data_IF_927508382063
#
_entry.id   IF_927508382063
#
_cell.length_a   1.000
_cell.length_b   1.000
_cell.length_c   1.000
_cell.angle_alpha   90.00
_cell.angle_beta   90.00
_cell.angle_gamma   90.00
#
_symmetry.space_group_name_H-M   'P 1'
#
loop_
_entity.id
_entity.type
_entity.pdbx_description
1 polymer ?
#
# COMPACT_ATOMS: atom_id res chain seq x y z
N UNK A 1 13.40 5.05 5.50
CA UNK A 1 13.31 4.08 6.96
C UNK A 1 11.86 4.36 6.78
N UNK A 2 11.50 2.91 6.80
CA UNK A 2 9.74 2.65 7.30
C UNK A 2 9.56 2.70 8.52
N UNK A 3 9.13 4.26 9.44
CA UNK A 3 8.68 4.28 10.65
C UNK A 3 6.87 3.44 10.71
N UNK A 4 6.87 2.58 10.98
CA UNK A 4 5.83 1.74 11.44
C UNK A 4 5.07 2.49 12.63
N UNK A 5 5.35 3.47 13.61
CA UNK A 5 4.59 3.84 14.80
C UNK A 5 3.40 4.35 14.20
N UNK A 6 2.20 4.29 14.69
CA UNK A 6 0.69 4.30 14.17
C UNK A 6 0.57 5.98 14.11
N UNK A 7 1.25 6.94 14.78
CA UNK A 7 0.97 8.19 14.34
C UNK A 7 2.22 8.53 12.78
N UNK A 8 3.51 8.36 13.58
CA UNK A 8 4.15 8.30 12.15
C UNK A 8 3.39 7.57 10.41
N UNK A 9 3.38 6.46 10.74
CA UNK A 9 2.47 6.12 9.51
C UNK A 9 0.88 7.06 9.09
N UNK A 10 0.14 6.75 9.92
CA UNK A 10 -0.60 7.88 9.01
C UNK A 10 -0.36 9.38 8.84
N UNK A 11 0.09 9.74 9.56
CA UNK A 11 0.86 11.45 9.10
C UNK A 11 1.82 11.04 7.47
N UNK A 12 2.56 9.82 7.49
CA UNK A 12 2.94 9.83 5.84
C UNK A 12 1.83 9.64 5.53
N UNK A 13 0.93 8.38 5.75
CA UNK A 13 -0.07 8.23 4.63
C UNK A 13 -0.45 9.28 4.46
N UNK A 14 -1.01 9.96 4.74
CA UNK A 14 -2.12 11.58 4.70
C UNK A 14 -1.04 12.69 3.77
N UNK A 15 0.02 12.47 3.53
CA UNK A 15 0.69 13.25 3.01
C UNK A 15 1.09 12.11 1.75
N UNK A 16 1.58 11.34 1.86
CA UNK A 16 1.64 10.58 0.10
C UNK A 16 0.73 9.73 -0.52
N UNK A 17 -0.67 9.65 0.17
CA UNK A 17 -1.87 8.96 -0.33
C UNK A 17 -3.23 9.66 0.48
N UNK A 18 -3.44 10.66 0.33
CA UNK A 18 -4.68 11.46 0.36
C UNK A 18 -5.62 10.57 0.18
N UNK A 19 -5.93 10.34 -1.06
CA UNK A 19 -7.09 9.37 -1.51
C UNK A 19 -7.50 8.07 -0.53
N UNK A 20 -6.64 6.84 -0.42
CA UNK A 20 -6.30 6.33 0.40
C UNK A 20 -6.38 6.50 2.19
N UNK A 21 -6.24 7.64 2.45
CA UNK A 21 -6.81 8.65 3.92
C UNK A 21 -8.21 8.70 4.18
N UNK A 22 -9.15 9.07 3.18
CA UNK A 22 -9.68 9.23 2.86
C UNK A 22 -11.11 8.00 3.17
N UNK A 23 -10.49 7.07 3.10
CA UNK A 23 -11.45 5.58 3.15
C UNK A 23 -11.05 5.00 4.72
N UNK A 24 -10.58 5.77 5.73
CA UNK A 24 -10.66 6.18 7.20
C UNK A 24 -11.12 4.79 8.13
N UNK A 25 -11.89 3.84 7.33
CA UNK A 25 -11.81 2.43 7.88
C UNK A 25 -10.65 1.24 7.42
N UNK A 26 -10.07 0.80 8.37
CA UNK A 26 -8.80 -0.70 8.05
C UNK A 26 -7.54 -0.19 7.83
N UNK A 27 -7.23 1.67 8.13
CA UNK A 27 -6.28 2.07 7.99
C UNK A 27 -5.33 1.36 9.20
N UNK A 28 -5.45 1.00 9.82
CA UNK A 28 -5.03 0.66 11.42
C UNK A 28 -5.95 -0.61 11.59
N UNK A 29 -5.79 -1.74 11.60
CA UNK A 29 -6.04 -2.79 12.71
C UNK A 29 -6.35 -2.80 14.24
N UNK A 30 -7.14 -2.87 14.61
CA UNK A 30 -7.22 -2.89 15.56
C UNK A 30 -6.36 -4.32 16.82
N UNK A 31 -5.67 -5.25 16.34
CA UNK A 31 -4.62 -6.51 16.48
C UNK A 31 -3.30 -5.29 16.51
N UNK A 32 -3.00 -4.27 15.67
CA UNK A 32 -1.75 -3.91 15.70
C UNK A 32 -1.36 -2.84 16.56
N UNK A 33 -2.78 -2.46 17.52
CA UNK A 33 -2.51 -1.32 18.51
C UNK A 33 -2.45 -2.31 19.81
N UNK A 34 -2.20 -3.32 19.78
CA UNK A 34 -2.22 -4.10 21.15
C UNK A 34 -0.90 -3.85 21.74
N UNK A 35 -1.11 -3.94 22.89
CA UNK A 35 0.17 -3.69 23.61
C UNK A 35 1.25 -4.95 23.16
N UNK A 36 1.05 -6.00 23.02
CA UNK A 36 1.76 -7.36 22.89
C UNK A 36 2.26 -6.78 21.39
N UNK A 37 1.71 -6.50 20.43
CA UNK A 37 1.67 -6.27 19.05
C UNK A 37 2.78 -5.36 18.54
N UNK A 38 2.29 -3.93 19.06
CA UNK A 38 2.73 -2.38 18.55
C UNK A 38 4.25 -2.22 19.28
N UNK A 39 4.89 -2.69 19.87
CA UNK A 39 6.31 -2.68 20.04
C UNK A 39 7.28 -3.58 19.11
N UNK A 40 6.35 -4.55 18.66
CA UNK A 40 7.07 -5.65 17.63
C UNK A 40 6.75 -4.96 15.83
N UNK A 41 5.58 -4.24 15.46
CA UNK A 41 5.75 -3.31 14.36
C UNK A 41 6.87 -2.46 14.51
N UNK A 42 6.96 -1.47 16.07
CA UNK A 42 7.68 -0.73 16.11
C UNK A 42 9.38 -0.96 15.78
N UNK A 43 9.91 -1.91 16.29
CA UNK A 43 11.16 -2.83 16.19
C UNK A 43 11.52 -3.55 15.41
N UNK A 44 10.16 -4.24 14.49
CA UNK A 44 10.39 -4.36 12.60
C UNK A 44 10.87 -3.01 12.12
N UNK A 45 10.42 -1.84 12.24
CA UNK A 45 10.92 -0.46 11.56
C UNK A 45 12.22 -0.21 11.37
N UNK A 46 12.25 -0.42 12.80
CA UNK A 46 13.62 0.33 13.46
C UNK A 46 14.73 -0.81 13.09
N UNK A 47 14.59 -2.32 13.17
CA UNK A 47 15.65 -3.09 12.30
C UNK A 47 15.60 -2.79 11.08
N UNK A 48 14.56 -2.92 9.72
CA UNK A 48 14.63 -2.14 8.93
C UNK A 48 15.34 -1.09 8.28
N UNK A 49 15.63 0.13 9.11
CA UNK A 49 16.15 1.00 9.64
C UNK A 49 17.34 1.11 9.77
N UNK A 50 18.12 -0.15 10.84
CA UNK A 50 19.23 -0.64 10.94
C UNK A 50 20.46 -1.10 10.24
N UNK A 51 19.82 -0.87 8.84
CA UNK A 51 20.85 -1.23 7.52
C UNK A 51 21.30 -0.73 7.02
N UNK A 52 22.40 -0.14 6.90
CA UNK A 52 23.24 1.15 6.06
C UNK A 52 22.85 0.87 4.80
N UNK A 53 22.50 0.09 4.37
CA UNK A 53 22.14 0.10 2.56
C UNK A 53 20.69 -0.85 3.20
N UNK A 54 19.53 -0.06 2.67
CA UNK A 54 18.06 -0.46 2.02
C UNK A 54 18.13 -2.15 1.37
N UNK A 55 19.05 -1.81 0.01
CA UNK A 55 19.03 -3.05 -0.95
C UNK A 55 19.79 -4.36 -0.27
N UNK A 56 20.46 -4.34 0.70
CA UNK A 56 21.04 -5.60 1.24
C UNK A 56 20.08 -6.09 2.34
N UNK A 57 18.97 -5.36 3.14
CA UNK A 57 17.68 -5.97 3.65
C UNK A 57 16.91 -6.65 2.54
N UNK A 58 16.25 -5.85 1.34
CA UNK A 58 15.25 -6.83 0.56
C UNK A 58 16.08 -7.44 -0.24
N UNK A 59 17.89 -7.92 -0.43
CA UNK A 59 18.39 -8.87 -0.93
C UNK A 59 18.53 -9.97 -0.01
N UNK A 60 18.79 -9.45 1.57
CA UNK A 60 18.15 -11.06 2.48
C UNK A 60 16.61 -11.36 2.06
N UNK A 61 15.66 -10.39 2.47
CA UNK A 61 14.59 -11.04 2.43
C UNK A 61 14.29 -11.92 1.29
N UNK A 62 14.74 -11.59 -0.17
CA UNK A 62 14.01 -12.27 -1.34
C UNK A 62 15.02 -13.17 -1.64
N UNK A 63 16.00 -13.43 -0.70
CA UNK A 63 17.61 -15.04 -0.95
C UNK A 63 16.49 -16.20 0.38
N UNK A 64 15.58 -15.32 0.97
CA UNK A 64 14.81 -16.16 2.19
C UNK A 64 13.50 -16.47 1.50
N UNK A 65 12.66 -16.87 2.05
CA UNK A 65 11.53 -17.72 2.26
C UNK A 65 10.52 -16.47 2.58
N UNK A 66 9.72 -16.03 1.71
CA UNK A 66 9.16 -14.94 1.45
C UNK A 66 7.23 -15.00 1.72
N UNK A 67 7.17 -16.66 2.66
CA UNK A 67 5.70 -16.82 3.06
C UNK A 67 5.76 -16.20 4.53
N UNK A 68 6.52 -16.58 5.65
CA UNK A 68 6.34 -15.39 6.64
C UNK A 68 5.94 -14.13 6.76
N UNK A 69 6.96 -13.25 5.39
CA UNK A 69 6.78 -12.17 5.08
C UNK A 69 5.32 -11.26 4.56
N UNK A 70 5.02 -12.64 3.55
CA UNK A 70 3.51 -12.33 2.98
C UNK A 70 2.01 -12.85 3.93
N UNK A 71 2.44 -13.45 4.82
CA UNK A 71 1.51 -13.51 6.41
C UNK A 71 1.45 -12.23 7.34
N UNK A 72 2.91 -11.88 7.61
CA UNK A 72 2.74 -10.44 8.61
C UNK A 72 2.13 -9.30 7.37
N UNK A 73 2.55 -9.25 6.12
CA UNK A 73 2.06 -8.01 5.75
C UNK A 73 0.47 -8.17 5.74
N UNK A 74 -0.66 -9.51 5.26
CA UNK A 74 -1.79 -9.54 4.86
C UNK A 74 -2.49 -9.49 5.94
N UNK A 75 -1.83 -9.68 7.21
CA UNK A 75 -2.43 -8.92 8.77
C UNK A 75 -2.50 -7.34 8.94
N UNK A 76 -1.53 -6.62 8.34
CA UNK A 76 -1.53 -5.25 8.67
C UNK A 76 -2.53 -4.52 7.99
N UNK A 77 -2.85 -3.30 8.71
CA UNK A 77 -3.91 -2.11 7.84
C UNK A 77 -3.02 -1.62 7.14
N UNK A 78 -3.75 -0.76 6.28
CA UNK A 78 -3.51 -0.05 4.80
C UNK A 78 -2.28 0.79 4.97
N UNK A 79 -2.35 1.35 5.83
CA UNK A 79 -0.91 2.19 6.68
C UNK A 79 0.27 1.80 6.65
N UNK A 80 0.22 1.07 7.56
CA UNK A 80 1.35 -0.04 7.75
C UNK A 80 2.13 -1.25 6.20
N UNK A 81 0.93 -1.92 5.65
CA UNK A 81 1.05 -2.34 4.88
C UNK A 81 1.79 -1.58 3.69
N UNK A 82 1.21 -0.33 3.18
CA UNK A 82 1.43 0.58 2.31
C UNK A 82 3.06 0.47 2.42
N UNK A 83 3.44 1.56 4.03
CA UNK A 83 4.26 2.01 4.19
C UNK A 83 5.66 0.72 3.71
N UNK A 84 5.61 -0.34 4.30
CA UNK A 84 6.56 -1.59 4.11
C UNK A 84 6.41 -1.98 2.10
N UNK A 85 5.40 -2.07 1.64
CA UNK A 85 5.64 -1.82 0.42
C UNK A 85 6.14 -1.01 -0.27
N UNK A 86 5.98 0.72 -0.27
CA UNK A 86 6.82 1.82 -0.82
C UNK A 86 8.32 1.37 -0.39
N UNK A 87 8.64 1.08 1.18
CA UNK A 87 9.93 0.86 1.30
C UNK A 87 10.43 -0.44 0.88
N UNK A 88 10.39 -1.56 0.41
CA UNK A 88 10.54 -2.86 -0.26
C UNK A 88 10.55 -2.17 -1.73
N UNK A 89 10.14 -1.35 -2.43
CA UNK A 89 9.74 -0.99 -3.37
C UNK A 89 10.81 -0.40 -3.92
N UNK A 90 11.39 1.06 -2.85
CA UNK A 90 12.28 1.86 -3.17
C UNK A 90 13.94 0.98 -2.25
N UNK A 91 13.49 0.19 -1.87
CA UNK A 91 14.60 -1.05 -1.18
C UNK A 91 15.45 -1.99 -2.11
N UNK A 92 14.65 -2.30 -3.61
CA UNK A 92 14.78 -3.64 -4.26
C UNK A 92 14.50 -3.68 -5.97
N UNK A 93 14.82 -2.91 -6.61
CA UNK A 93 14.64 -3.21 -7.92
C UNK A 93 15.50 -4.14 -8.61
N UNK A 94 15.67 -4.92 -8.52
CA UNK A 94 16.15 -6.61 -8.81
C UNK A 94 15.46 -6.52 -10.69
N UNK A 95 16.90 -6.53 -11.30
CA UNK A 95 16.67 -6.93 -12.56
C UNK A 95 15.09 -7.78 -13.42
N UNK A 96 14.49 -8.86 -12.40
CA UNK A 96 13.81 -9.86 -12.76
C UNK A 96 12.50 -9.50 -12.20
N UNK A 97 12.08 -8.37 -11.77
CA UNK A 97 10.74 -7.92 -11.02
C UNK A 97 11.02 -7.75 -9.74
N UNK A 98 10.57 -6.43 -9.09
CA UNK A 98 10.86 -6.08 -8.01
C UNK A 98 10.06 -6.86 -6.80
N UNK A 99 11.42 -7.02 -5.37
CA UNK A 99 10.69 -7.57 -4.29
C UNK A 99 8.80 -7.86 -4.31
N UNK A 100 8.41 -6.50 -4.56
CA UNK A 100 6.81 -6.26 -4.17
C UNK A 100 6.09 -7.48 -5.35
N UNK A 101 6.32 -7.55 -6.63
CA UNK A 101 6.23 -8.48 -7.35
C UNK A 101 6.23 -10.04 -6.77
N UNK A 102 7.35 -10.37 -6.33
CA UNK A 102 7.43 -11.65 -6.01
C UNK A 102 6.46 -11.72 -4.75
N UNK A 103 5.97 -10.78 -3.95
CA UNK A 103 5.29 -11.08 -2.74
C UNK A 103 3.91 -11.17 -3.09
N UNK A 104 3.37 -10.83 -4.45
CA UNK A 104 1.92 -10.73 -4.81
C UNK A 104 1.71 -11.90 -6.04
N UNK A 105 2.78 -12.83 -6.75
CA UNK A 105 2.91 -13.81 -7.36
C UNK A 105 2.30 -14.71 -7.08
N UNK A 106 2.16 -15.22 -5.41
CA UNK A 106 2.04 -16.44 -5.05
C UNK A 106 0.79 -16.56 -4.99
N UNK A 107 -0.02 -17.42 -5.44
CA UNK A 107 -1.33 -17.61 -5.43
C UNK A 107 -1.96 -19.12 -4.95
N UNK A 108 -1.14 -19.41 -4.26
CA UNK A 108 -0.91 -20.64 -3.35
C UNK A 108 -1.29 -20.46 -1.80
N UNK A 109 -1.18 -19.36 -1.57
CA UNK A 109 -1.43 -18.95 -0.16
C UNK A 109 -2.33 -18.35 0.17
N UNK A 110 -3.23 -18.14 1.22
CA UNK A 110 -4.21 -17.45 1.37
C UNK A 110 -3.85 -16.35 2.04
N UNK A 111 -2.63 -15.96 2.51
CA UNK A 111 -2.05 -14.78 2.67
C UNK A 111 -1.75 -13.89 1.38
N UNK A 112 -0.92 -14.62 0.20
CA UNK A 112 -0.88 -13.83 -1.01
C UNK A 112 -1.94 -13.75 -1.75
N UNK A 113 -2.97 -14.45 -1.79
CA UNK A 113 -4.59 -14.13 -1.86
C UNK A 113 -5.21 -12.73 -1.16
N UNK A 114 -4.98 -12.24 0.00
CA UNK A 114 -5.59 -11.61 0.91
C UNK A 114 -5.03 -10.66 0.61
N UNK A 115 -3.82 -10.35 0.52
CA UNK A 115 -3.05 -9.45 -0.15
C UNK A 115 -3.00 -8.86 -1.68
N UNK A 116 -3.42 -9.65 -2.46
CA UNK A 116 -3.94 -9.24 -3.72
C UNK A 116 -5.01 -8.80 -3.62
N UNK A 117 -5.99 -9.08 -2.70
CA UNK A 117 -7.21 -8.50 -3.15
C UNK A 117 -7.98 -7.31 -2.49
N UNK A 118 -6.82 -6.99 -1.12
CA UNK A 118 -6.90 -6.03 -0.66
C UNK A 118 -6.38 -4.76 -1.37
N UNK A 119 -4.47 -4.73 -2.15
CA UNK A 119 -4.45 -3.99 -2.83
C UNK A 119 -4.92 -3.54 -4.07
N UNK A 120 -5.98 -5.00 -4.97
CA UNK A 120 -7.03 -4.39 -5.98
C UNK A 120 -8.39 -3.71 -5.37
N UNK A 121 -8.26 -4.07 -3.87
CA UNK A 121 -9.58 -3.11 -3.48
C UNK A 121 -9.04 -1.51 -3.35
N UNK A 122 -7.75 -1.31 -2.81
CA UNK A 122 -7.31 -0.15 -2.91
C UNK A 122 -7.39 0.70 -4.10
N UNK A 123 -7.15 0.14 -5.53
CA UNK A 123 -6.73 0.35 -6.78
C UNK A 123 -7.92 0.81 -7.24
N UNK A 124 -9.15 -0.25 -7.22
CA UNK A 124 -10.45 -0.25 -7.54
C UNK A 124 -11.46 1.23 -7.23
N UNK A 125 -10.79 1.19 -5.64
CA UNK A 125 -11.45 2.63 -5.14
C UNK A 125 -10.74 4.10 -5.41
N UNK A 126 -9.72 3.80 -5.82
CA UNK A 126 -8.66 5.38 -5.63
C UNK A 126 -9.15 5.41 -7.74
N UNK A 127 -9.33 4.13 -8.38
CA UNK A 127 -9.85 4.68 -10.08
C UNK A 127 -11.38 5.29 -9.86
N UNK A 128 -12.08 4.61 -9.08
CA UNK A 128 -13.50 4.68 -9.09
C UNK A 128 -13.33 6.67 -8.41
N UNK A 129 -12.55 6.81 -7.49
CA UNK A 129 -13.03 8.04 -6.67
C UNK A 129 -12.42 9.20 -8.31
N UNK A 130 -11.12 8.69 -9.02
CA UNK A 130 -10.91 9.21 -10.13
C UNK A 130 -12.07 9.57 -11.16
N UNK A 131 -12.54 8.12 -11.78
CA UNK A 131 -13.31 8.47 -12.49
C UNK A 131 -14.52 9.32 -12.52
N UNK A 132 -15.14 9.27 -11.48
CA UNK A 132 -16.17 10.28 -10.82
C UNK A 132 -15.69 11.44 -10.32
N UNK A 133 -14.47 11.93 -10.23
CA UNK A 133 -13.87 13.13 -9.83
C UNK A 133 -15.60 14.07 -10.56
N UNK A 134 -15.45 15.16 -9.33
CA UNK A 134 -16.84 16.49 -10.12
C UNK A 134 -16.03 17.14 -11.49
N UNK A 135 -14.73 17.55 -11.32
CA UNK A 135 -14.28 17.89 -12.66
C UNK A 135 -14.46 17.16 -13.84
N UNK A 136 -14.98 15.83 -13.79
CA UNK A 136 -14.73 14.88 -15.07
C UNK A 136 -16.03 15.20 -15.16
N UNK A 137 -17.26 14.89 -14.67
CA UNK A 137 -18.42 15.05 -14.80
C UNK A 137 -18.76 15.91 -15.38
N UNK A 138 -18.33 17.38 -14.54
CA UNK A 138 -18.70 18.94 -15.77
C UNK A 138 -18.15 18.93 -16.69
N UNK A 139 -17.18 18.55 -17.23
CA UNK A 139 -15.85 18.66 -18.78
C UNK A 139 -17.15 17.50 -19.26
N UNK A 140 -17.84 16.70 -19.14
CA UNK A 140 -19.02 15.84 -20.15
C UNK A 140 -19.85 16.27 -19.79
N UNK A 141 -20.60 17.00 -18.96
CA UNK A 141 -21.77 18.09 -19.24
C UNK A 141 -21.78 19.42 -20.24
N UNK A 142 -20.53 19.65 -20.26
CA UNK A 142 -20.32 20.88 -20.83
C UNK A 142 -20.01 20.63 -22.42
N UNK A 143 -19.17 19.45 -22.31
CA UNK A 143 -19.23 18.71 -23.80
C UNK A 143 -20.91 18.34 -24.58
N UNK A 144 -21.53 17.61 -23.84
CA UNK A 144 -22.63 17.43 -24.32
C UNK A 144 -23.90 19.00 -24.19
N UNK A 145 -23.73 19.99 -23.86
CA UNK A 145 -24.31 21.28 -23.98
C UNK A 145 -23.54 21.71 -25.45
N UNK A 146 -22.05 21.38 -25.32
CA UNK A 146 -21.62 22.02 -27.11
C UNK A 146 -22.11 21.50 -28.55
N UNK A 147 -22.15 20.15 -28.20
CA UNK A 147 -22.81 19.25 -29.01
C UNK A 147 -24.41 19.81 -29.59
N UNK A 148 -25.27 19.93 -28.22
CA UNK A 148 -26.34 20.02 -28.40
C UNK A 148 -26.66 21.83 -29.02
N UNK A 149 -25.34 22.43 -28.87
CA UNK A 149 -25.46 24.16 -29.39
C UNK A 149 -25.17 23.87 -30.90
N UNK A 150 -24.71 22.92 -30.88
CA UNK A 150 -23.97 23.02 -32.62
C UNK A 150 -24.88 21.92 -33.35
N UNK A 151 -25.72 21.40 -32.95
CA UNK A 151 -26.96 20.89 -33.76
C UNK A 151 -28.26 21.50 -34.04
N UNK A 152 -28.27 22.20 -33.53
CA UNK A 152 -29.66 23.24 -33.75
C UNK A 152 -29.61 24.56 -34.29
#
# INVERSE_FOLDING_TARGET
>A
MPDLERHAVLDWLRLAEPATTALGSGLIRPMEVTEAVEPLLIGLGQRLDSYPDPSAAASLLAAGDLAPLREVLAQLGIARLLRLLTWLDAAGTTPEGGLPDALLRDDSTEAGLALRATLATLHRQTLLDRLFAPERLEHLTALLDEIRQEAA
#
